data_IF_396583956404
#
_entry.id   IF_396583956404
#
_cell.length_a   1.000
_cell.length_b   1.000
_cell.length_c   1.000
_cell.angle_alpha   90.00
_cell.angle_beta   90.00
_cell.angle_gamma   90.00
#
_symmetry.space_group_name_H-M   'P 1'
#
loop_
_entity.id
_entity.type
_entity.pdbx_description
1 polymer ?
#
# COMPACT_ATOMS: atom_id res chain seq x y z
N UNK A 1 14.67 -12.79 -2.37
CA UNK A 1 13.34 -12.97 -2.17
C UNK A 1 12.26 -11.08 -2.45
N UNK A 2 13.44 -10.41 -2.00
CA UNK A 2 12.81 -9.18 -1.50
C UNK A 2 11.70 -8.32 -2.95
N UNK A 3 12.86 -8.35 -4.08
CA UNK A 3 12.50 -8.26 -5.36
C UNK A 3 11.21 -8.66 -5.91
N UNK A 4 11.29 -10.02 -5.70
CA UNK A 4 10.35 -10.77 -6.11
C UNK A 4 8.84 -10.21 -5.24
N UNK A 5 8.88 -9.87 -4.15
CA UNK A 5 7.76 -9.10 -3.43
C UNK A 5 7.70 -7.68 -4.20
N UNK A 6 8.30 -7.25 -4.39
CA UNK A 6 8.12 -5.79 -5.50
C UNK A 6 7.42 -6.14 -6.17
N UNK A 7 8.13 -7.13 -7.12
CA UNK A 7 7.28 -7.36 -8.16
C UNK A 7 5.70 -7.86 -8.48
N UNK A 8 5.71 -8.90 -7.47
CA UNK A 8 4.19 -8.66 -7.29
C UNK A 8 3.31 -8.15 -6.76
N UNK A 9 3.80 -7.23 -5.81
CA UNK A 9 3.14 -5.71 -5.44
C UNK A 9 2.89 -4.60 -6.49
N UNK A 10 3.72 -4.44 -7.54
CA UNK A 10 3.35 -3.50 -8.71
C UNK A 10 2.54 -4.07 -9.42
N UNK A 11 2.64 -5.80 -10.10
CA UNK A 11 1.78 -6.41 -10.55
C UNK A 11 0.57 -5.84 -10.31
N UNK A 12 -0.46 -6.55 -8.94
CA UNK A 12 -1.21 -6.15 -7.94
C UNK A 12 -2.32 -4.70 -8.08
N UNK A 13 -1.14 -4.22 -7.72
CA UNK A 13 -1.14 -2.53 -7.66
C UNK A 13 -1.55 -1.85 -8.99
N UNK A 14 -1.01 -2.24 -10.02
CA UNK A 14 -1.04 -1.79 -11.13
C UNK A 14 -2.57 -2.27 -11.92
N UNK A 15 -2.88 -3.85 -11.50
CA UNK A 15 -3.94 -4.10 -11.79
C UNK A 15 -5.02 -3.52 -11.13
N UNK A 16 -4.81 -3.21 -10.45
CA UNK A 16 -6.25 -2.89 -8.87
C UNK A 16 -6.56 -1.78 -9.55
N UNK A 17 -5.67 -1.05 -9.67
CA UNK A 17 -5.50 0.92 -10.04
C UNK A 17 -6.21 0.62 -11.60
N UNK A 18 -5.93 -0.16 -12.08
CA UNK A 18 -7.19 -0.39 -13.88
C UNK A 18 -8.39 -0.52 -13.53
N UNK A 19 -8.90 -1.56 -13.02
CA UNK A 19 -9.87 -2.67 -12.71
C UNK A 19 -11.08 -1.35 -11.78
N UNK A 20 -10.16 -0.66 -10.94
CA UNK A 20 -10.58 0.11 -10.26
C UNK A 20 -11.31 1.68 -10.96
N UNK A 21 -10.57 2.04 -11.90
CA UNK A 21 -10.96 3.35 -13.13
C UNK A 21 -11.63 2.72 -13.88
N UNK A 22 -11.34 1.46 -14.39
CA UNK A 22 -12.46 0.55 -15.19
C UNK A 22 -13.86 0.61 -14.78
N UNK A 23 -14.32 0.14 -13.52
CA UNK A 23 -15.40 0.01 -12.49
C UNK A 23 -16.10 1.46 -12.37
N UNK A 24 -15.41 2.44 -12.27
CA UNK A 24 -16.14 3.84 -11.73
C UNK A 24 -15.99 4.82 -13.21
N UNK A 25 -15.18 4.73 -14.42
CA UNK A 25 -15.48 5.76 -15.63
C UNK A 25 -16.80 5.10 -16.70
N UNK A 26 -17.41 6.26 -16.75
CA UNK A 26 -18.29 6.15 -18.15
C UNK A 26 -17.35 6.06 -18.97
N UNK A 27 -16.59 6.96 -19.03
CA UNK A 27 -15.83 7.65 -20.34
C UNK A 27 -14.53 6.92 -20.56
N UNK A 28 -14.78 5.73 -21.58
CA UNK A 28 -13.64 5.18 -22.04
C UNK A 28 -12.58 5.93 -22.56
N UNK A 29 -12.62 7.14 -22.73
CA UNK A 29 -11.63 8.13 -23.15
C UNK A 29 -10.69 8.58 -22.06
N UNK A 30 -11.50 8.89 -21.11
CA UNK A 30 -10.87 9.16 -19.79
C UNK A 30 -10.63 7.99 -19.22
N UNK A 31 -11.01 7.15 -19.17
CA UNK A 31 -10.32 6.04 -18.35
C UNK A 31 -8.68 5.76 -18.87
N UNK A 32 -8.82 5.51 -20.27
CA UNK A 32 -7.56 5.54 -20.90
C UNK A 32 -6.84 6.08 -20.41
N UNK A 33 -6.95 7.48 -20.53
CA UNK A 33 -5.92 8.75 -19.97
C UNK A 33 -5.77 8.82 -18.09
N UNK A 34 -6.63 8.47 -18.09
CA UNK A 34 -5.90 8.22 -16.02
C UNK A 34 -5.08 6.75 -16.25
N UNK A 35 -5.36 5.91 -16.76
CA UNK A 35 -4.59 4.36 -16.77
C UNK A 35 -3.14 5.01 -17.05
N UNK A 36 -3.21 5.60 -18.25
CA UNK A 36 -1.44 5.48 -18.71
C UNK A 36 -0.32 7.31 -17.87
N UNK A 37 -1.54 8.00 -17.36
CA UNK A 37 -1.09 8.91 -16.59
C UNK A 37 -1.03 8.16 -15.17
N UNK A 38 -1.27 7.42 -14.39
CA UNK A 38 -1.25 6.77 -13.43
C UNK A 38 -0.08 5.91 -13.33
N UNK A 39 -0.22 4.98 -14.42
CA UNK A 39 0.96 4.23 -14.85
C UNK A 39 2.54 4.88 -15.03
N UNK A 40 2.31 5.85 -15.70
CA UNK A 40 3.51 6.80 -15.62
C UNK A 40 4.21 7.20 -14.18
N UNK A 41 3.36 7.83 -13.13
CA UNK A 41 3.69 8.38 -12.24
C UNK A 41 3.99 6.92 -11.37
N UNK A 42 3.37 5.64 -11.24
CA UNK A 42 4.21 4.97 -10.94
C UNK A 42 5.53 4.07 -10.94
N UNK A 43 5.54 4.38 -12.33
CA UNK A 43 7.14 3.64 -13.15
C UNK A 43 8.09 4.78 -12.22
N UNK A 44 7.75 5.86 -12.45
CA UNK A 44 8.73 7.21 -11.88
C UNK A 44 9.25 6.97 -10.30
N UNK A 45 8.06 6.47 -9.81
CA UNK A 45 7.92 6.13 -8.16
C UNK A 45 8.39 4.82 -8.11
N UNK A 46 8.47 3.86 -8.78
CA UNK A 46 8.59 2.82 -8.38
C UNK A 46 10.01 2.63 -7.35
N UNK A 47 10.65 2.87 -8.03
CA UNK A 47 12.40 3.01 -6.75
C UNK A 47 12.46 3.68 -5.66
N UNK A 48 11.94 4.96 -5.23
CA UNK A 48 11.92 5.37 -3.87
C UNK A 48 10.79 4.45 -3.26
N UNK A 49 9.51 4.37 -3.73
CA UNK A 49 8.57 3.14 -2.99
C UNK A 49 9.43 2.31 -2.16
N UNK A 50 10.12 1.77 -3.64
CA UNK A 50 10.31 0.37 -3.46
C UNK A 50 11.38 0.16 -1.63
N UNK A 51 12.51 1.42 -1.75
CA UNK A 51 13.66 2.12 -1.00
C UNK A 51 12.80 2.09 0.02
N UNK A 52 11.71 2.61 0.35
CA UNK A 52 10.75 2.97 1.63
C UNK A 52 10.27 1.58 1.82
N UNK A 53 10.02 0.89 1.12
CA UNK A 53 8.99 -0.43 1.98
C UNK A 53 10.10 -1.68 2.42
N UNK A 54 11.38 -1.47 1.45
CA UNK A 54 12.68 -2.12 2.01
C UNK A 54 13.42 -1.53 3.63
N UNK A 55 13.07 -0.08 4.07
CA UNK A 55 13.61 0.58 5.04
C UNK A 55 12.62 0.21 6.38
N UNK A 56 11.47 -0.11 6.27
CA UNK A 56 10.44 0.08 6.75
C UNK A 56 9.41 -1.65 7.25
N UNK A 57 10.29 -1.98 7.88
CA UNK A 57 9.59 -3.73 8.01
C UNK A 57 8.39 -3.52 8.06
N UNK A 58 7.15 -3.24 9.49
CA UNK A 58 6.10 -3.40 9.59
C UNK A 58 4.89 -2.84 7.81
N UNK A 59 5.79 -1.22 7.32
CA UNK A 59 5.44 -1.63 6.19
C UNK A 59 5.04 -1.92 4.99
N UNK A 60 6.21 -3.03 4.87
CA UNK A 60 5.93 -4.06 4.24
C UNK A 60 5.38 -4.96 4.21
N UNK A 61 4.86 -5.58 5.65
CA UNK A 61 3.72 -6.17 6.08
C UNK A 61 2.42 -5.56 5.39
N UNK A 62 2.18 -4.37 6.30
CA UNK A 62 1.27 -3.79 5.43
C UNK A 62 0.95 -3.84 4.20
N UNK A 63 1.69 -3.55 3.29
CA UNK A 63 1.74 -3.94 1.73
C UNK A 63 1.24 -5.37 1.23
N UNK A 64 1.86 -6.52 1.96
CA UNK A 64 2.00 -7.65 1.72
C UNK A 64 0.69 -8.20 2.02
N UNK A 65 -0.03 -7.20 2.91
CA UNK A 65 -1.57 -7.46 3.64
C UNK A 65 -2.11 -6.84 2.45
N UNK A 66 -2.65 -5.97 2.02
CA UNK A 66 -2.73 -5.48 1.32
C UNK A 66 -2.75 -6.25 -0.40
N UNK A 67 -1.90 -6.89 -0.80
CA UNK A 67 -1.64 -7.46 -2.09
C UNK A 67 -2.84 -8.65 -2.01
N UNK A 68 -2.82 -9.04 -0.72
CA UNK A 68 -3.52 -10.23 -0.37
C UNK A 68 -5.27 -10.01 -0.18
N UNK A 69 -5.52 -9.07 0.53
CA UNK A 69 -6.61 -8.32 0.40
C UNK A 69 -7.38 -7.35 -1.05
N UNK A 70 -6.53 -6.92 -2.00
CA UNK A 70 -6.88 -6.98 -3.43
C UNK A 70 -6.79 -8.00 -3.71
N UNK A 71 -6.16 -9.06 -4.38
CA UNK A 71 -5.75 -10.30 -4.78
C UNK A 71 -7.51 -10.85 -4.37
N UNK A 72 -7.68 -11.17 -2.82
CA UNK A 72 -9.03 -11.84 -2.51
C UNK A 72 -10.17 -11.11 -3.11
N UNK A 73 -9.88 -9.73 -2.91
CA UNK A 73 -11.12 -8.99 -3.61
C UNK A 73 -11.35 -9.12 -5.54
N UNK A 74 -10.55 -9.22 -5.97
CA UNK A 74 -10.71 -9.05 -7.87
C UNK A 74 -10.80 -11.16 -7.42
N UNK A 75 -10.40 -11.61 -7.23
CA UNK A 75 -11.16 -13.44 -7.57
C UNK A 75 -12.84 -13.37 -6.86
N UNK A 76 -13.28 -12.48 -5.84
CA UNK A 76 -14.55 -12.20 -5.38
C UNK A 76 -15.22 -12.04 -6.34
N UNK A 77 -15.04 -10.44 -6.81
CA UNK A 77 -15.65 -9.94 -8.03
C UNK A 77 -15.70 -10.73 -9.69
N UNK A 78 -14.48 -11.34 -9.61
CA UNK A 78 -14.48 -12.39 -10.74
C UNK A 78 -15.44 -13.59 -10.60
N UNK A 79 -16.10 -13.63 -9.54
CA UNK A 79 -16.62 -14.83 -9.36
C UNK A 79 -17.98 -14.59 -9.22
N UNK A 80 -18.37 -13.70 -9.40
CA UNK A 80 -19.74 -12.93 -9.24
C UNK A 80 -20.13 -12.42 -7.59
N UNK A 81 -19.09 -12.92 -6.68
CA UNK A 81 -19.67 -12.04 -5.05
C UNK A 81 -19.39 -10.58 -5.28
N UNK A 82 -20.25 -9.66 -5.33
CA UNK A 82 -19.79 -8.58 -5.09
C UNK A 82 -19.29 -7.90 -4.01
N UNK A 83 -18.23 -7.82 -3.59
CA UNK A 83 -17.62 -7.19 -2.44
C UNK A 83 -18.08 -5.34 -2.23
N UNK A 84 -18.99 -4.73 -1.57
CA UNK A 84 -18.58 -3.38 -1.58
C UNK A 84 -17.54 -3.08 -1.39
N UNK A 85 -16.93 -2.66 -2.43
CA UNK A 85 -15.85 -1.62 -2.24
C UNK A 85 -15.36 -0.46 -1.43
N UNK A 86 -16.80 0.13 -0.33
CA UNK A 86 -16.50 0.77 0.52
C UNK A 86 -15.98 -0.11 1.80
N UNK A 87 -15.71 -0.97 1.79
CA UNK A 87 -15.47 -2.03 3.35
C UNK A 87 -13.79 -2.05 2.95
N UNK A 88 -13.47 -2.34 1.33
CA UNK A 88 -12.51 -2.39 1.36
C UNK A 88 -11.20 -1.45 1.47
N UNK A 89 -11.97 -0.18 1.16
CA UNK A 89 -10.92 1.42 1.26
C UNK A 89 -11.35 1.04 2.81
N UNK A 90 -12.29 1.41 3.23
CA UNK A 90 -12.28 1.83 5.04
C UNK A 90 -11.14 0.43 5.48
N UNK A 91 -11.16 -0.44 5.23
CA UNK A 91 -10.05 -1.26 5.64
C UNK A 91 -8.67 -1.05 5.65
N UNK A 92 -8.23 -0.58 4.35
CA UNK A 92 -7.02 -0.04 3.87
C UNK A 92 -6.61 1.58 4.83
N UNK A 93 -7.65 2.11 4.62
CA UNK A 93 -7.48 3.55 5.33
C UNK A 93 -7.30 3.69 6.75
N UNK A 94 -8.02 2.70 7.10
CA UNK A 94 -7.82 2.13 8.77
C UNK A 94 -6.36 1.50 8.98
N UNK A 95 -6.17 0.56 8.54
CA UNK A 95 -4.90 -0.05 8.49
C UNK A 95 -3.56 0.82 8.63
N UNK A 96 -3.74 1.45 7.19
CA UNK A 96 -2.50 2.82 7.36
C UNK A 96 -2.65 3.52 8.18
N UNK A 97 -3.93 4.29 8.94
CA UNK A 97 -4.11 4.94 10.14
C UNK A 97 -3.59 4.54 10.92
N UNK A 98 -3.98 3.31 11.37
CA UNK A 98 -2.90 2.20 12.47
C UNK A 98 -1.48 2.33 12.52
N UNK A 99 -1.14 2.50 11.30
CA UNK A 99 0.70 2.16 10.96
C UNK A 99 1.33 3.50 11.25
N UNK A 100 0.74 4.37 10.85
CA UNK A 100 1.06 5.89 11.12
C UNK A 100 1.05 5.91 12.82
N UNK A 101 0.32 5.48 13.62
CA UNK A 101 0.24 5.70 14.69
C UNK A 101 1.30 4.77 15.59
N UNK A 102 1.77 3.58 14.75
CA UNK A 102 2.54 2.67 14.96
C UNK A 102 4.20 3.16 14.83
N UNK A 103 3.83 3.80 13.97
CA UNK A 103 5.57 4.28 13.45
C UNK A 103 5.71 5.53 14.27
N UNK A 104 4.94 6.61 14.75
CA UNK A 104 4.59 7.57 15.44
C UNK A 104 5.08 7.32 17.00
N UNK A 105 4.76 5.88 17.24
CA UNK A 105 4.60 5.55 19.04
C UNK A 105 6.19 5.24 18.52
N UNK A 106 6.76 4.10 17.74
CA UNK A 106 8.06 3.82 17.92
C UNK A 106 8.99 4.67 17.63
N UNK A 107 9.05 5.88 17.09
CA UNK A 107 10.18 6.81 17.19
C UNK A 107 10.13 7.70 18.01
N UNK A 108 8.91 7.92 19.35
CA UNK A 108 8.72 8.64 20.73
C UNK A 108 9.29 7.38 21.56
N UNK A 109 9.49 6.27 21.17
CA UNK A 109 9.89 5.33 22.62
C UNK A 109 11.56 5.56 22.24
N UNK A 110 11.82 5.26 20.84
CA UNK A 110 13.44 5.35 20.45
C UNK A 110 14.43 7.05 21.39
N UNK A 111 13.23 7.79 21.15
CA UNK A 111 14.26 9.13 21.65
C UNK A 111 13.97 8.91 23.36
N UNK A 112 13.31 8.31 23.87
CA UNK A 112 12.81 8.06 25.24
C UNK A 112 13.93 7.70 25.63
N UNK A 113 14.13 6.49 25.32
CA UNK A 113 15.30 5.25 25.42
C UNK A 113 16.28 5.69 25.61
N UNK A 114 17.21 6.63 24.34
CA UNK A 114 18.06 6.92 24.02
C UNK A 114 18.44 8.60 24.82
N UNK A 115 17.44 9.16 25.64
CA UNK A 115 17.56 10.15 26.49
C UNK A 115 18.10 9.22 28.02
N UNK A 116 18.03 8.14 28.22
CA UNK A 116 17.34 7.31 29.50
C UNK A 116 18.86 6.89 29.41
N UNK A 117 19.33 6.16 28.14
CA UNK A 117 20.57 5.78 28.42
C UNK A 117 21.83 6.58 28.43
N UNK A 118 21.50 8.01 28.12
CA UNK A 118 22.10 8.85 28.21
C UNK A 118 22.51 9.32 30.16
N UNK A 119 21.55 9.52 30.59
CA UNK A 119 21.18 9.92 31.79
C UNK A 119 22.06 8.96 33.10
N UNK A 120 21.90 7.09 32.26
CA UNK A 120 22.67 6.29 32.88
C UNK A 120 24.27 6.14 32.82
N UNK A 121 24.58 6.91 31.77
CA UNK A 121 26.31 7.25 31.89
C UNK A 121 26.66 8.41 32.12
N UNK A 122 26.13 9.10 33.38
CA UNK A 122 26.90 9.86 34.27
C UNK A 122 26.88 9.44 35.28
#
# INVERSE_FOLDING_TARGET
MAIVQIMALDIVFSLDSVITAVGIAEHIEVMVAAVVIAMGVMLFAAKPVGDYVLAHPTVKMLALAFLILVGMALVADGMHYHIERGFIYAAIAFSLLVEALNLWSSARRKRRNAKKAALLAQ
#
